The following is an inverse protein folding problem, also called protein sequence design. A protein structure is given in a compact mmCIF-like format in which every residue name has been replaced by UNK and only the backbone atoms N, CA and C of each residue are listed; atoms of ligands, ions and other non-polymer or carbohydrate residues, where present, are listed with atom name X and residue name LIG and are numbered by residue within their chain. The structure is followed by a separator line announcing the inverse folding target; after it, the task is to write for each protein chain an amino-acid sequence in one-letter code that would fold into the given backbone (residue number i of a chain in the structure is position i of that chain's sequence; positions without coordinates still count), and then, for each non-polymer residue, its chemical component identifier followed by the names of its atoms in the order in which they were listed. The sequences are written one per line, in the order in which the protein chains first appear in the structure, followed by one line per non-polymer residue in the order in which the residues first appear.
data_IF_108798605222
#
_entry.id   IF_108798605222
#
_cell.length_a   1.000
_cell.length_b   1.000
_cell.length_c   1.000
_cell.angle_alpha   90.00
_cell.angle_beta   90.00
_cell.angle_gamma   90.00
#
_symmetry.space_group_name_H-M   'P 1'
#
loop_
_entity.id
_entity.type
_entity.pdbx_description
1 polymer ?
#
# COMPACT_ATOMS: atom_id res chain seq x y z
N UNK A 1 -1.52 -17.36 6.26
CA UNK A 1 -0.59 -16.16 7.65
C UNK A 1 -1.71 -15.75 8.53
N UNK A 2 -1.80 -15.89 9.41
CA UNK A 2 -2.80 -15.44 10.85
C UNK A 2 -2.04 -14.27 11.13
N UNK A 3 -1.39 -13.73 11.50
CA UNK A 3 -0.77 -12.30 11.92
C UNK A 3 0.87 -12.38 10.89
N UNK A 4 0.83 -10.96 11.12
CA UNK A 4 2.41 -9.97 10.94
C UNK A 4 2.57 -8.97 11.86
N UNK A 5 3.99 -9.18 12.01
CA UNK A 5 4.26 -7.70 12.42
C UNK A 5 5.84 -7.47 11.63
N UNK A 6 6.11 -5.90 11.93
CA UNK A 6 7.29 -5.35 11.52
C UNK A 6 8.06 -5.53 13.16
N UNK A 7 9.43 -5.76 12.85
CA UNK A 7 10.53 -5.28 13.95
C UNK A 7 11.45 -4.52 13.67
N UNK A 8 11.95 -3.66 14.57
CA UNK A 8 11.87 -3.25 15.31
C UNK A 8 10.58 -2.48 15.33
N UNK A 9 9.99 -2.49 16.00
CA UNK A 9 8.78 -1.37 16.17
C UNK A 9 8.92 0.33 16.59
N UNK A 10 10.23 0.62 17.57
CA UNK A 10 10.81 1.54 18.26
C UNK A 10 12.02 1.84 18.87
N UNK A 11 12.40 3.04 18.02
CA UNK A 11 14.38 3.14 18.30
C UNK A 11 14.08 4.52 18.80
N UNK A 12 14.57 4.66 20.09
CA UNK A 12 15.57 6.02 20.72
C UNK A 12 16.65 6.51 19.44
N UNK A 13 16.61 7.97 19.16
CA UNK A 13 17.63 7.84 17.92
C UNK A 13 18.91 8.06 18.73
N UNK A 14 19.12 8.40 20.43
CA UNK A 14 20.06 8.73 21.12
C UNK A 14 21.11 6.88 21.44
N UNK A 15 20.19 6.10 21.14
CA UNK A 15 20.47 4.15 21.25
C UNK A 15 20.15 3.27 20.03
N UNK A 16 20.79 3.73 19.15
CA UNK A 16 20.47 3.51 17.75
C UNK A 16 21.64 1.94 17.54
N UNK A 17 21.12 1.12 17.65
CA UNK A 17 21.67 0.27 16.94
C UNK A 17 21.60 -0.66 15.78
N UNK A 18 20.33 -0.28 15.72
CA UNK A 18 20.14 -0.99 14.05
C UNK A 18 19.17 0.25 13.20
N UNK A 19 19.10 -0.13 12.15
CA UNK A 19 18.04 0.78 10.95
C UNK A 19 17.76 -0.69 9.80
N UNK A 20 16.36 -0.46 9.72
CA UNK A 20 15.25 0.73 9.91
C UNK A 20 14.34 0.18 10.88
N UNK A 21 14.23 0.82 11.93
CA UNK A 21 12.69 0.82 12.51
C UNK A 21 11.73 1.06 11.78
N UNK A 22 10.40 0.66 12.63
CA UNK A 22 9.23 1.24 11.85
C UNK A 22 9.12 3.26 12.57
N UNK A 23 9.61 3.58 13.83
CA UNK A 23 9.15 4.84 14.41
C UNK A 23 10.03 4.80 15.66
N UNK A 24 11.07 6.22 14.82
CA UNK A 24 12.13 6.79 15.27
C UNK A 24 11.76 7.88 16.71
N UNK A 25 12.63 8.19 17.96
CA UNK A 25 11.58 8.60 19.13
C UNK A 25 12.88 9.37 19.19
N UNK A 26 12.60 10.66 20.03
CA UNK A 26 13.51 11.00 21.61
C UNK A 26 12.73 11.82 22.59
N UNK A 27 13.24 12.42 23.72
CA UNK A 27 12.52 13.31 24.44
C UNK A 27 11.01 13.84 24.34
N UNK A 28 10.91 14.50 23.35
CA UNK A 28 9.95 15.27 22.97
C UNK A 28 9.45 15.16 21.54
N UNK A 29 10.05 14.51 20.70
CA UNK A 29 9.34 14.13 19.40
C UNK A 29 9.70 12.40 18.88
N UNK A 30 8.89 12.75 17.75
CA UNK A 30 8.65 11.15 17.09
C UNK A 30 8.46 11.19 15.33
N UNK A 31 9.10 10.15 14.81
CA UNK A 31 8.69 10.38 13.39
C UNK A 31 8.46 8.70 13.17
N UNK A 32 7.29 8.74 11.99
CA UNK A 32 7.76 7.27 11.28
C UNK A 32 8.02 6.95 9.99
N UNK A 33 8.87 5.95 9.92
CA UNK A 33 9.88 5.78 8.80
C UNK A 33 9.61 5.41 7.55
N UNK A 34 9.60 4.98 6.29
CA UNK A 34 8.49 4.50 4.97
C UNK A 34 8.20 3.18 5.30
N UNK A 35 8.55 2.62 6.03
CA UNK A 35 8.41 0.84 6.70
C UNK A 35 6.95 1.47 7.48
N UNK A 36 6.83 2.40 8.57
CA UNK A 36 5.47 2.28 9.24
C UNK A 36 4.59 3.27 8.31
N UNK A 37 4.68 4.01 7.37
CA UNK A 37 3.56 4.20 6.48
C UNK A 37 2.82 2.99 5.54
N UNK A 38 4.16 2.08 5.27
CA UNK A 38 3.24 1.10 4.49
C UNK A 38 3.23 0.42 4.94
N UNK A 39 2.98 0.08 6.44
CA UNK A 39 1.88 -1.20 7.58
C UNK A 39 1.19 -0.25 7.49
N UNK A 40 0.83 1.08 7.52
CA UNK A 40 -0.70 1.56 7.85
C UNK A 40 -1.61 0.92 6.26
N UNK A 41 -1.28 1.20 5.25
CA UNK A 41 -1.79 0.57 3.98
C UNK A 41 -2.56 -0.72 4.97
N UNK A 42 -1.77 -1.70 5.23
CA UNK A 42 -2.20 -3.44 5.67
C UNK A 42 -3.07 -3.18 7.23
N UNK A 43 -2.91 -2.05 7.62
CA UNK A 43 -4.37 -1.90 9.00
C UNK A 43 -5.34 -2.26 8.66
N UNK A 44 -5.75 -2.57 7.62
CA UNK A 44 -7.73 -2.70 7.18
C UNK A 44 -7.91 -3.95 6.34
N UNK A 45 -7.49 -5.15 6.83
CA UNK A 45 -7.41 -6.47 5.79
C UNK A 45 -7.75 -7.79 7.07
N UNK A 46 -7.74 -7.20 8.16
CA UNK A 46 -8.94 -8.49 9.41
C UNK A 46 -9.77 -8.84 8.71
N UNK A 47 -10.05 -9.71 9.23
CA UNK A 47 -11.49 -10.57 8.25
C UNK A 47 -11.57 -10.21 6.90
N UNK A 48 -10.85 -10.09 6.39
CA UNK A 48 -11.12 -9.43 4.74
C UNK A 48 -10.77 -11.00 3.74
N UNK A 49 -11.71 -10.95 2.97
CA UNK A 49 -11.84 -12.01 1.78
C UNK A 49 -10.35 -11.93 0.93
N UNK A 50 -9.82 -12.58 0.90
CA UNK A 50 -8.82 -12.76 -0.58
C UNK A 50 -9.41 -13.04 -1.48
N UNK A 51 -8.99 -12.54 -2.70
CA UNK A 51 -9.26 -12.66 -4.36
C UNK A 51 -7.97 -13.13 -4.92
N UNK A 52 -8.20 -14.00 -6.05
CA UNK A 52 -7.32 -14.29 -6.91
C UNK A 52 -7.02 -13.39 -7.68
N UNK A 53 -5.59 -13.21 -8.60
CA UNK A 53 -5.27 -11.95 -8.94
C UNK A 53 -4.13 -12.40 -10.25
N UNK A 54 -4.24 -11.69 -11.49
CA UNK A 54 -3.54 -12.08 -12.23
C UNK A 54 -2.60 -10.71 -12.82
N UNK A 55 -1.46 -10.83 -12.79
CA UNK A 55 -0.58 -10.06 -13.31
C UNK A 55 -0.04 -9.91 -14.89
N UNK A 56 -1.09 -9.40 -16.22
CA UNK A 56 -0.49 -9.63 -17.19
C UNK A 56 0.53 -8.51 -17.54
N UNK A 57 1.64 -9.02 -17.39
CA UNK A 57 3.11 -7.81 -17.90
C UNK A 57 4.14 -8.27 -17.77
N UNK A 58 5.12 -7.53 -19.03
CA UNK A 58 6.41 -8.20 -18.79
C UNK A 58 7.00 -7.71 -17.45
N UNK A 59 6.88 -6.61 -16.93
CA UNK A 59 7.30 -6.21 -15.58
C UNK A 59 6.46 -7.26 -14.17
N UNK A 60 5.92 -8.25 -14.59
CA UNK A 60 5.29 -9.59 -13.65
C UNK A 60 6.20 -9.50 -12.39
N UNK A 61 6.96 -10.19 -12.68
CA UNK A 61 8.00 -10.61 -11.90
C UNK A 61 9.11 -9.14 -11.33
N UNK A 62 8.58 -7.92 -11.67
CA UNK A 62 9.13 -7.03 -10.74
C UNK A 62 8.01 -6.05 -9.90
N UNK A 63 6.59 -6.93 -9.59
CA UNK A 63 5.16 -6.23 -9.11
C UNK A 63 4.50 -7.11 -8.56
N UNK A 64 4.43 -6.78 -7.36
CA UNK A 64 3.31 -7.84 -6.47
C UNK A 64 2.29 -7.19 -6.01
N UNK A 65 1.41 -7.90 -5.99
CA UNK A 65 -0.26 -7.36 -6.15
C UNK A 65 -1.23 -8.55 -4.97
N UNK A 66 -1.84 -7.55 -4.15
CA UNK A 66 -3.05 -8.12 -3.66
C UNK A 66 -4.65 -7.08 -3.51
N UNK A 67 -5.47 -8.18 -3.71
CA UNK A 67 -6.97 -7.80 -3.51
C UNK A 67 -7.66 -8.53 -2.87
N UNK A 68 -8.42 -7.64 -1.81
CA UNK A 68 -9.36 -8.29 -0.87
C UNK A 68 -10.22 -7.46 -0.92
N UNK A 69 -11.79 -8.03 -0.39
CA UNK A 69 -12.81 -7.85 -0.28
C UNK A 69 -12.86 -7.24 1.47
N UNK A 70 -13.17 -5.74 2.47
CA UNK A 70 -12.87 -5.71 3.46
C UNK A 70 -14.02 -5.00 3.53
N UNK A 71 -14.72 -5.06 4.83
CA UNK A 71 -16.12 -4.11 5.52
C UNK A 71 -15.71 -3.55 6.37
N UNK A 72 -16.54 -2.41 6.44
CA UNK A 72 -16.17 -1.68 7.55
C UNK A 72 -17.67 -0.79 7.89
N UNK A 73 -18.91 -1.53 9.17
CA UNK A 73 -19.49 -0.79 9.12
C UNK A 73 -20.76 -1.13 8.69
N UNK A 74 -20.99 -2.13 7.39
CA UNK A 74 -21.51 -2.12 6.76
C UNK A 74 -21.52 -1.97 5.27
N UNK A 75 -20.28 -0.96 5.12
CA UNK A 75 -19.62 -0.53 3.50
C UNK A 75 -19.02 -1.41 2.66
N UNK A 76 -18.81 -1.99 2.28
CA UNK A 76 -17.94 -3.05 1.55
C UNK A 76 -16.62 -2.29 0.49
N UNK A 77 -15.29 -2.49 0.80
CA UNK A 77 -14.50 -1.72 0.14
C UNK A 77 -13.54 -3.41 -0.93
N UNK A 78 -13.76 -3.15 -1.80
CA UNK A 78 -11.99 -3.81 -2.81
C UNK A 78 -11.08 -2.94 -2.64
N UNK A 79 -10.55 -3.57 -1.97
CA UNK A 79 -8.58 -2.73 -1.67
C UNK A 79 -7.85 -3.59 -2.39
N UNK A 80 -7.28 -2.99 -3.82
CA UNK A 80 -6.46 -3.72 -4.26
C UNK A 80 -4.89 -2.80 -3.67
N UNK A 81 -3.85 -3.73 -3.69
CA UNK A 81 -2.70 -2.95 -3.00
C UNK A 81 -1.57 -3.72 -4.23
N UNK A 82 -0.90 -2.51 -4.88
CA UNK A 82 0.65 -2.96 -5.74
C UNK A 82 1.43 -2.67 -5.71
N UNK A 83 2.92 -3.18 -5.42
CA UNK A 83 3.69 -3.02 -5.16
C UNK A 83 5.03 -2.97 -6.24
N UNK A 84 5.46 -2.10 -6.97
CA UNK A 84 6.71 -1.76 -8.25
C UNK A 84 7.84 -1.70 -7.25
N UNK A 85 8.76 -2.50 -7.39
CA UNK A 85 9.88 -2.73 -6.93
C UNK A 85 10.77 -3.20 -7.87
N UNK A 86 10.43 -2.43 -9.15
CA UNK A 86 11.53 -2.48 -10.48
C UNK A 86 11.84 -0.95 -10.18
N UNK A 87 13.25 -0.73 -11.16
CA UNK A 87 13.39 0.93 -11.19
C UNK A 87 13.08 1.35 -12.31
N UNK A 88 11.94 0.80 -12.80
CA UNK A 88 10.99 1.34 -14.05
C UNK A 88 9.32 1.95 -13.74
N UNK A 89 9.26 2.60 -13.81
CA UNK A 89 8.03 3.30 -13.69
C UNK A 89 6.77 2.58 -14.90
N UNK A 90 5.73 1.77 -14.40
CA UNK A 90 4.86 0.62 -14.90
C UNK A 90 3.20 1.54 -15.30
N UNK A 91 2.80 1.98 -16.04
CA UNK A 91 1.61 2.72 -16.10
C UNK A 91 0.81 0.61 -15.60
N UNK A 92 -0.59 0.96 -14.97
CA UNK A 92 -1.60 0.02 -14.71
C UNK A 92 -3.00 0.01 -14.62
N UNK A 93 -2.90 -0.62 -15.11
CA UNK A 93 -4.75 -0.92 -15.54
C UNK A 93 -5.88 -1.59 -14.77
N UNK A 94 -6.51 -1.40 -13.80
CA UNK A 94 -7.67 -2.02 -12.98
C UNK A 94 -8.59 -2.04 -12.97
N UNK A 95 -9.74 -3.24 -13.21
CA UNK A 95 -11.11 -3.47 -12.79
C UNK A 95 -10.86 -5.27 -12.64
N UNK A 96 -12.47 -4.99 -11.73
CA UNK A 96 -13.02 -6.42 -10.98
C UNK A 96 -13.58 -6.99 -12.19
N UNK A 97 -13.96 -8.13 -12.52
CA UNK A 97 -14.99 -8.97 -13.01
C UNK A 97 -15.69 -9.91 -11.72
N UNK A 98 -16.77 -10.15 -11.68
CA UNK A 98 -17.68 -10.56 -10.58
C UNK A 98 -18.38 -9.99 -9.03
N UNK A 99 -17.58 -8.34 -9.23
CA UNK A 99 -17.75 -7.69 -7.93
C UNK A 99 -18.57 -6.55 -8.78
N UNK A 100 -18.50 -6.34 -10.38
CA UNK A 100 -20.06 -5.18 -10.74
C UNK A 100 -20.51 -4.33 -10.21
N UNK A 101 -21.59 -5.02 -9.41
CA UNK A 101 -22.62 -4.69 -8.37
C UNK A 101 -21.97 -4.26 -7.22
N UNK A 102 -20.71 -4.50 -6.62
CA UNK A 102 -19.96 -4.36 -5.45
C UNK A 102 -19.29 -3.20 -5.09
N UNK A 103 -18.40 -3.00 -6.57
CA UNK A 103 -17.62 -1.86 -6.37
C UNK A 103 -17.85 -0.94 -7.37
N UNK A 104 -18.22 0.30 -6.79
CA UNK A 104 -18.12 1.75 -7.45
C UNK A 104 -16.72 2.49 -7.56
N UNK A 105 -16.54 2.33 -9.14
CA UNK A 105 -15.23 2.69 -9.72
C UNK A 105 -14.97 4.75 -9.58
N UNK A 106 -16.32 5.11 -9.82
CA UNK A 106 -16.04 6.54 -9.69
C UNK A 106 -15.79 6.72 -8.29
N UNK A 107 -16.35 6.19 -6.69
CA UNK A 107 -15.78 6.61 -5.78
C UNK A 107 -14.72 6.33 -5.33
N UNK A 108 -13.55 5.45 -6.19
CA UNK A 108 -12.39 4.87 -5.61
C UNK A 108 -11.06 6.32 -5.65
N UNK A 109 -10.34 5.85 -4.67
CA UNK A 109 -9.51 6.79 -3.92
C UNK A 109 -7.80 5.73 -4.54
N UNK A 110 -6.87 6.83 -4.85
CA UNK A 110 -5.39 6.05 -4.78
C UNK A 110 -4.92 6.42 -4.22
N UNK A 111 -3.72 5.75 -3.16
CA UNK A 111 -2.76 6.70 -2.22
C UNK A 111 -1.37 5.64 -2.88
N UNK A 112 -0.39 6.82 -2.70
CA UNK A 112 0.72 6.14 -3.44
C UNK A 112 1.79 6.58 -2.08
N UNK A 113 2.83 5.59 -1.68
CA UNK A 113 4.13 6.14 -0.87
C UNK A 113 4.98 5.41 -2.00
N UNK A 114 5.95 6.76 -2.22
CA UNK A 114 6.82 6.71 -3.16
C UNK A 114 8.12 7.89 -3.02
N UNK A 115 9.47 7.78 -3.31
CA UNK A 115 9.82 8.70 -3.64
C UNK A 115 10.90 8.99 -4.69
N UNK A 116 11.28 9.92 -5.12
CA UNK A 116 12.57 10.35 -6.74
C UNK A 116 13.81 9.34 -6.20
N UNK A 117 14.33 8.91 -4.86
CA UNK A 117 15.25 7.79 -4.50
C UNK A 117 15.29 7.05 -3.74
N UNK A 118 15.30 5.97 -3.55
CA UNK A 118 15.15 4.46 -3.06
C UNK A 118 15.80 4.56 -1.34
N UNK A 119 16.64 5.60 -1.21
CA UNK A 119 16.97 5.28 -0.53
C UNK A 119 16.76 6.71 0.57
N UNK A 120 15.63 7.35 0.63
CA UNK A 120 14.95 8.59 1.31
C UNK A 120 14.12 7.72 2.41
N UNK A 121 15.02 8.48 3.65
CA UNK A 121 14.06 8.29 5.13
C UNK A 121 13.04 9.45 5.11
N UNK A 122 12.52 9.51 6.17
CA UNK A 122 11.99 10.68 7.35
C UNK A 122 13.51 10.61 8.33
N UNK A 123 13.29 11.80 8.84
CA UNK A 123 13.83 12.85 10.15
C UNK A 123 13.09 13.32 10.91
N UNK A 124 13.84 14.13 11.93
CA UNK A 124 13.17 14.69 12.51
C UNK A 124 13.21 16.15 12.25
N UNK A 125 14.16 16.67 11.27
CA UNK A 125 14.27 17.97 10.27
C UNK A 125 12.68 17.58 9.13
N UNK A 126 12.70 16.41 8.66
CA UNK A 126 11.60 16.23 7.44
C UNK A 126 10.76 15.16 7.80
N UNK A 127 9.85 15.28 8.94
CA UNK A 127 9.55 13.48 9.21
C UNK A 127 8.21 12.97 8.51
N UNK A 128 7.81 14.23 7.21
CA UNK A 128 6.77 13.67 6.29
C UNK A 128 7.56 13.56 5.04
N UNK A 129 8.57 13.07 4.73
CA UNK A 129 9.47 13.39 3.68
C UNK A 129 8.87 12.46 2.95
N UNK A 130 8.85 10.57 3.21
CA UNK A 130 8.27 9.87 2.82
C UNK A 130 7.23 9.40 3.11
N UNK A 131 5.92 9.55 3.35
CA UNK A 131 4.86 9.25 3.52
C UNK A 131 3.95 8.95 2.36
N UNK A 132 2.65 8.11 2.91
CA UNK A 132 1.71 7.70 1.57
C UNK A 132 0.96 9.38 1.38
N UNK A 133 0.53 9.60 0.20
CA UNK A 133 -0.66 10.69 -0.66
C UNK A 133 -1.86 10.60 -1.13
N UNK A 134 -2.86 10.90 -1.11
CA UNK A 134 -3.92 11.00 -1.56
C UNK A 134 -3.96 11.30 -3.04
N UNK A 135 -3.86 10.80 -3.93
CA UNK A 135 -4.68 11.34 -5.48
C UNK A 135 -5.61 10.87 -5.59
N UNK A 136 -6.25 11.93 -5.72
CA UNK A 136 -8.01 12.10 -6.14
C UNK A 136 -7.83 12.08 -7.79
N UNK A 137 -8.19 10.54 -8.26
CA UNK A 137 -8.79 10.65 -9.48
C UNK A 137 -9.39 11.72 -10.41
N UNK A 138 -9.41 12.32 -11.11
CA UNK A 138 -9.69 13.01 -11.91
C UNK A 138 -10.65 11.80 -13.27
N UNK A 139 -12.02 12.40 -13.13
CA UNK A 139 -12.96 10.99 -13.57
C UNK A 139 -13.06 10.63 -14.96
N UNK A 140 -11.99 10.79 -15.35
CA UNK A 140 -11.07 10.61 -17.28
C UNK A 140 -10.66 9.41 -17.40
N UNK A 141 -9.67 8.82 -16.74
CA UNK A 141 -8.54 7.60 -16.91
C UNK A 141 -9.84 6.20 -16.79
N UNK A 142 -9.43 5.68 -17.76
CA UNK A 142 -9.87 4.11 -18.22
C UNK A 142 -8.93 3.07 -16.97
N UNK A 143 -9.93 2.07 -16.82
CA UNK A 143 -9.47 1.19 -15.62
C UNK A 143 -9.83 -0.37 -16.33
N UNK A 144 -9.10 -1.15 -15.94
CA UNK A 144 -8.99 -2.25 -16.64
C UNK A 144 -8.17 -3.82 -16.10
N UNK A 145 -7.60 -3.78 -15.24
CA UNK A 145 -7.79 -5.77 -15.37
C UNK A 145 -8.95 -6.66 -15.20
N UNK A 146 -8.76 -7.90 -15.41
CA UNK A 146 -9.88 -8.76 -15.27
C UNK A 146 -9.51 -10.26 -14.25
N UNK A 147 -10.33 -10.09 -13.16
CA UNK A 147 -10.32 -11.43 -12.28
C UNK A 147 -11.05 -12.32 -13.13
N UNK A 148 -10.29 -13.48 -13.71
CA UNK A 148 -10.80 -14.94 -14.01
C UNK A 148 -10.51 -15.82 -13.07
N UNK A 149 -11.75 -16.74 -12.86
CA UNK A 149 -12.62 -17.82 -12.26
C UNK A 149 -10.57 -18.83 -12.54
N UNK A 150 -10.66 -19.74 -11.60
CA UNK A 150 -10.28 -20.93 -12.17
C UNK A 150 -11.58 -21.82 -11.26
N UNK A 151 -12.21 -22.69 -11.71
CA UNK A 151 -13.15 -24.22 -11.76
C UNK A 151 -12.67 -24.40 -10.49
#
# INVERSE_FOLDING_TARGET
VQMASYAPLFVNDNDRTWMPDAIVFNSWQQYGTPSYWMQTFFRESSGALIHPITINSSYSQQLAASAVTWQDSKISFLRVKIVNFGPVAVNLTISASGLEASVNSARSTVTVLTSSNPLDGNSFSRPKKVRWRLNYLQAHASFSITISESL
#
